data_IF_928341418662
#
_entry.id   IF_928341418662
#
_cell.length_a   1.000
_cell.length_b   1.000
_cell.length_c   1.000
_cell.angle_alpha   90.00
_cell.angle_beta   90.00
_cell.angle_gamma   90.00
#
_symmetry.space_group_name_H-M   'P 1'
#
loop_
_entity.id
_entity.type
_entity.pdbx_description
1 polymer ?
#
# COMPACT_ATOMS: atom_id res chain seq x y z
N UNK A 1 -13.48 -9.05 -7.75
CA UNK A 1 -12.92 -8.41 -7.03
C UNK A 1 -11.88 -7.10 -7.93
N UNK A 2 -12.26 -6.00 -7.23
CA UNK A 2 -11.69 -5.26 -8.54
C UNK A 2 -10.24 -4.93 -8.18
N UNK A 3 -9.70 -3.99 -9.20
CA UNK A 3 -7.96 -3.79 -9.41
C UNK A 3 -7.52 -3.49 -8.14
N UNK A 4 -8.39 -2.57 -7.61
CA UNK A 4 -7.20 -1.81 -6.24
C UNK A 4 -7.01 -2.70 -5.12
N UNK A 5 -7.92 -3.39 -5.30
CA UNK A 5 -8.04 -4.71 -4.11
C UNK A 5 -6.94 -5.54 -4.63
N UNK A 6 -6.74 -6.02 -5.68
CA UNK A 6 -5.91 -6.71 -6.15
C UNK A 6 -4.31 -5.78 -5.97
N UNK A 7 -4.28 -4.89 -6.04
CA UNK A 7 -2.88 -3.64 -6.33
C UNK A 7 -2.51 -3.71 -5.12
N UNK A 8 -3.55 -3.77 -3.94
CA UNK A 8 -3.25 -3.55 -2.35
C UNK A 8 -2.90 -4.65 -2.12
N UNK A 9 -3.18 -5.70 -2.38
CA UNK A 9 -3.08 -6.84 -1.55
C UNK A 9 -1.28 -7.20 -2.04
N UNK A 10 -1.13 -6.61 -3.91
CA UNK A 10 0.79 -7.18 -3.85
C UNK A 10 1.26 -5.95 -3.26
N UNK A 11 0.72 -5.08 -3.18
CA UNK A 11 1.72 -3.84 -2.51
C UNK A 11 2.00 -4.33 -1.10
N UNK A 12 1.00 -4.74 0.14
CA UNK A 12 0.82 -5.55 0.90
C UNK A 12 1.94 -6.57 1.03
N UNK A 13 1.90 -7.21 -0.09
CA UNK A 13 3.14 -8.57 -0.19
C UNK A 13 4.29 -7.61 -0.43
N UNK A 14 4.63 -6.57 -0.76
CA UNK A 14 6.12 -5.91 -1.03
C UNK A 14 6.55 -5.74 0.34
N UNK A 15 5.14 -4.72 1.26
CA UNK A 15 6.19 -4.19 2.29
C UNK A 15 6.05 -5.00 3.13
N UNK A 16 5.86 -6.49 3.05
CA UNK A 16 5.77 -7.35 4.16
C UNK A 16 7.32 -8.14 3.92
N UNK A 17 7.49 -8.22 2.45
CA UNK A 17 9.13 -8.37 2.17
C UNK A 17 10.09 -8.10 2.46
N UNK A 18 9.55 -6.15 2.45
CA UNK A 18 10.62 -5.24 2.76
C UNK A 18 10.79 -5.38 4.09
N UNK A 19 9.63 -5.85 5.11
CA UNK A 19 10.37 -5.47 6.66
C UNK A 19 10.99 -6.85 6.98
N UNK A 20 11.06 -7.23 6.30
CA UNK A 20 11.43 -8.59 7.02
C UNK A 20 13.01 -9.07 6.11
N UNK A 21 13.25 -8.05 4.81
CA UNK A 21 14.34 -7.92 4.71
C UNK A 21 15.39 -7.11 5.36
N UNK A 22 14.32 -5.78 5.92
CA UNK A 22 14.74 -5.26 6.55
C UNK A 22 15.40 -5.68 7.43
N UNK A 23 14.88 -6.29 8.37
CA UNK A 23 15.73 -7.61 9.79
C UNK A 23 16.52 -8.02 9.17
N UNK A 24 16.28 -9.17 8.08
CA UNK A 24 17.28 -9.68 8.00
C UNK A 24 18.86 -9.14 7.69
N UNK A 25 18.76 -7.93 6.93
CA UNK A 25 19.68 -7.17 6.42
C UNK A 25 20.19 -5.69 7.23
N UNK A 26 19.91 -6.08 8.67
CA UNK A 26 19.87 -4.95 9.53
C UNK A 26 21.44 -4.49 9.49
N UNK A 27 22.25 -5.49 9.52
CA UNK A 27 23.85 -5.24 10.01
C UNK A 27 24.36 -4.31 8.93
N UNK A 28 24.14 -4.93 7.90
CA UNK A 28 24.25 -4.49 6.27
C UNK A 28 23.96 -3.13 6.02
N UNK A 29 22.80 -2.72 6.48
CA UNK A 29 22.17 -1.38 6.36
C UNK A 29 22.78 -0.42 7.32
N UNK A 30 22.60 -0.54 8.80
CA UNK A 30 23.68 -0.04 9.76
C UNK A 30 25.28 0.31 9.22
N UNK A 31 25.98 -0.65 8.57
CA UNK A 31 27.20 -0.48 8.37
C UNK A 31 27.44 0.44 6.87
N UNK A 32 25.91 0.69 6.12
CA UNK A 32 26.24 1.23 5.04
C UNK A 32 25.50 2.55 4.97
N UNK A 33 24.98 2.98 6.02
CA UNK A 33 24.27 4.05 6.09
C UNK A 33 22.80 4.39 5.48
N UNK A 34 22.23 2.79 5.35
CA UNK A 34 21.13 2.85 4.79
C UNK A 34 19.70 2.73 5.44
N UNK A 35 19.73 2.74 6.48
CA UNK A 35 19.07 2.51 7.30
C UNK A 35 17.40 3.24 7.17
N UNK A 36 18.33 4.78 6.98
CA UNK A 36 17.14 5.89 6.64
C UNK A 36 16.57 5.79 5.67
N UNK A 37 17.06 5.37 4.81
CA UNK A 37 16.58 5.38 2.90
C UNK A 37 15.75 4.31 3.09
N UNK A 38 15.88 2.68 3.61
CA UNK A 38 15.28 1.74 3.85
C UNK A 38 13.87 1.60 5.00
N UNK A 39 14.28 3.04 5.41
CA UNK A 39 13.03 3.20 6.54
C UNK A 39 12.18 4.13 5.77
N UNK A 40 12.42 4.70 5.03
CA UNK A 40 11.57 5.47 4.35
C UNK A 40 10.66 5.24 3.15
N UNK A 41 11.74 4.08 2.60
CA UNK A 41 11.12 3.06 1.44
C UNK A 41 9.66 2.04 2.14
N UNK A 42 9.61 1.69 3.46
CA UNK A 42 9.50 1.20 4.22
C UNK A 42 7.69 2.07 4.72
N UNK A 43 7.74 3.30 4.79
CA UNK A 43 7.27 3.59 5.27
C UNK A 43 5.97 4.43 3.77
N UNK A 44 6.85 4.50 3.04
CA UNK A 44 6.10 4.80 1.13
C UNK A 44 5.55 3.72 0.84
N UNK A 45 5.77 2.36 1.07
CA UNK A 45 5.10 1.16 0.99
C UNK A 45 3.79 1.00 1.59
N UNK A 46 4.00 1.52 2.96
CA UNK A 46 2.74 1.31 3.72
C UNK A 46 1.88 2.58 3.54
N UNK A 47 1.91 3.92 2.93
CA UNK A 47 1.21 4.61 1.90
C UNK A 47 0.34 4.27 0.94
N UNK A 48 1.39 3.72 0.37
CA UNK A 48 0.45 3.67 -1.08
C UNK A 48 -0.50 2.16 -1.07
N UNK A 49 0.16 1.03 0.07
CA UNK A 49 -1.05 0.20 0.21
C UNK A 49 -2.35 0.58 1.13
N UNK A 50 -2.13 1.36 1.75
CA UNK A 50 -3.54 2.33 2.77
C UNK A 50 -4.22 3.12 1.51
N UNK A 51 -3.50 3.97 0.40
CA UNK A 51 -4.32 5.05 -0.44
C UNK A 51 -5.07 3.50 -1.78
N UNK A 52 -4.45 2.65 -1.67
CA UNK A 52 -4.75 1.86 -2.52
C UNK A 52 -5.57 1.15 -2.04
N UNK A 53 -5.81 1.18 -0.79
CA UNK A 53 -7.12 -0.15 0.00
C UNK A 53 -8.23 0.96 0.28
N UNK A 54 -8.28 2.36 0.32
CA UNK A 54 -9.19 2.89 0.63
C UNK A 54 -10.05 3.64 -0.97
N UNK A 55 -8.70 3.65 -1.91
CA UNK A 55 -10.00 3.79 -3.22
C UNK A 55 -10.48 2.83 -3.62
N UNK A 56 -10.20 1.64 -3.47
CA UNK A 56 -10.60 0.06 -3.70
C UNK A 56 -12.09 0.57 -2.85
N UNK A 57 -11.89 0.76 -1.79
CA UNK A 57 -13.60 0.68 -1.20
C UNK A 57 -14.14 1.70 -1.76
N UNK A 58 -13.59 2.81 -1.94
CA UNK A 58 -14.75 4.27 -2.87
C UNK A 58 -15.18 3.58 -4.31
N UNK A 59 -13.92 2.96 -4.42
CA UNK A 59 -14.34 2.13 -5.83
C UNK A 59 -16.07 1.78 -6.06
N UNK A 60 -15.60 0.48 -5.13
CA UNK A 60 -16.47 -0.42 -5.08
C UNK A 60 -17.93 -0.10 -4.20
N UNK A 61 -17.68 0.90 -3.22
CA UNK A 61 -18.85 1.80 -3.18
C UNK A 61 -19.88 2.86 -4.00
N UNK A 62 -19.05 2.85 -4.98
CA UNK A 62 -19.49 3.52 -6.16
C UNK A 62 -20.07 2.83 -7.09
N UNK A 63 -19.93 1.47 -7.37
CA UNK A 63 -20.33 0.77 -8.31
C UNK A 63 -21.55 0.19 -7.33
N UNK A 64 -21.49 0.38 -5.77
CA UNK A 64 -22.78 -0.65 -5.61
C UNK A 64 -23.78 0.55 -5.40
N UNK A 65 -23.62 1.71 -5.47
CA UNK A 65 -24.86 2.79 -5.41
C UNK A 65 -24.32 3.58 -5.73
N UNK A 66 -24.54 3.58 -7.31
CA UNK A 66 -24.32 4.55 -8.40
C UNK A 66 -25.17 5.17 -8.20
N UNK A 67 -26.55 4.95 -8.22
CA UNK A 67 -27.59 6.01 -8.55
C UNK A 67 -27.55 7.07 -7.81
N UNK A 68 -27.08 6.62 -6.20
CA UNK A 68 -27.14 7.78 -5.42
C UNK A 68 -26.21 9.08 -5.82
N UNK A 69 -25.16 9.05 -6.80
CA UNK A 69 -24.38 10.30 -7.23
C UNK A 69 -25.58 10.88 -8.66
N UNK A 70 -26.04 9.75 -9.35
CA UNK A 70 -26.49 10.13 -10.26
C UNK A 70 -27.77 10.97 -10.45
N UNK A 71 -28.24 10.51 -9.17
CA UNK A 71 -29.77 10.88 -8.90
C UNK A 71 -29.80 12.67 -8.35
N UNK A 72 -28.22 13.26 -8.46
CA UNK A 72 -28.28 14.44 -7.54
C UNK A 72 -28.72 15.26 -8.17
N UNK A 73 -28.63 14.67 -9.68
CA UNK A 73 -28.29 15.51 -10.91
C UNK A 73 -29.84 15.99 -11.33
#
# INVERSE_FOLDING_TARGET
MNRYHILSFITTICHLTLGISFIFFIDELRYNNLMLQYFLLYLLTMLITICLYKIGNIYEFNLKYPSTIKTNK
#
